data_IF_328280721872
#
_entry.id   IF_328280721872
#
_cell.length_a   1.000
_cell.length_b   1.000
_cell.length_c   1.000
_cell.angle_alpha   90.00
_cell.angle_beta   90.00
_cell.angle_gamma   90.00
#
_symmetry.space_group_name_H-M   'P 1'
#
loop_
_entity.id
_entity.type
_entity.pdbx_description
1 polymer ?
#
# COMPACT_ATOMS: atom_id res chain seq x y z
N UNK A 1 8.18 -18.37 2.45
CA UNK A 1 7.70 -17.52 1.71
C UNK A 1 7.68 -17.93 -0.09
N UNK A 2 6.99 -18.27 -0.80
CA UNK A 2 6.94 -18.78 -2.03
C UNK A 2 6.81 -17.91 -3.09
N UNK A 3 7.26 -17.75 -4.03
CA UNK A 3 6.98 -16.78 -5.60
C UNK A 3 5.65 -16.42 -5.46
N UNK A 4 4.32 -16.99 -4.93
CA UNK A 4 3.11 -16.48 -5.14
C UNK A 4 2.74 -15.45 -3.92
N UNK A 5 3.28 -15.54 -2.59
CA UNK A 5 3.27 -14.89 -1.84
C UNK A 5 4.20 -13.85 -1.59
N UNK A 6 5.09 -13.49 -2.26
CA UNK A 6 6.15 -12.47 -2.78
C UNK A 6 5.00 -11.63 -4.04
N UNK A 7 4.40 -12.10 -4.71
CA UNK A 7 3.67 -11.54 -5.87
C UNK A 7 2.37 -10.73 -5.09
N UNK A 8 1.96 -11.99 -4.29
CA UNK A 8 0.79 -11.20 -3.38
C UNK A 8 0.84 -9.97 -2.15
N UNK A 9 2.16 -10.19 -1.98
CA UNK A 9 2.87 -8.97 -1.21
C UNK A 9 3.02 -7.41 -2.18
N UNK A 10 3.52 -7.72 -2.99
CA UNK A 10 3.91 -7.01 -3.80
C UNK A 10 2.64 -6.08 -4.66
N UNK A 11 1.66 -6.75 -4.42
CA UNK A 11 0.40 -6.21 -5.17
C UNK A 11 -0.75 -5.58 -4.14
N UNK A 12 -0.39 -6.22 -3.10
CA UNK A 12 -0.80 -5.16 -2.17
C UNK A 12 -0.22 -4.03 -1.42
N UNK A 13 0.80 -3.75 -1.59
CA UNK A 13 1.74 -2.95 -1.47
C UNK A 13 1.53 -1.33 -2.70
N UNK A 14 1.37 -2.19 -4.06
CA UNK A 14 0.43 -1.38 -5.32
C UNK A 14 -0.64 -0.97 -4.86
N UNK A 15 -1.53 -1.81 -4.76
CA UNK A 15 -2.87 -1.55 -4.28
C UNK A 15 -2.95 0.08 -3.28
N UNK A 16 -2.60 -0.50 -2.26
CA UNK A 16 -2.42 0.58 -1.32
C UNK A 16 -2.07 1.76 -1.34
N UNK A 17 -0.86 1.77 -2.44
CA UNK A 17 -0.38 3.44 -2.89
C UNK A 17 -1.22 3.78 -3.81
N UNK A 18 -1.62 3.37 -5.01
CA UNK A 18 -2.46 3.46 -5.71
C UNK A 18 -3.54 3.98 -4.85
N UNK A 19 -4.00 3.62 -3.96
CA UNK A 19 -5.62 4.51 -3.45
C UNK A 19 -5.32 5.44 -2.76
N UNK A 20 -3.99 5.30 -2.46
CA UNK A 20 -3.56 6.74 -1.70
C UNK A 20 -2.96 8.15 -2.47
N UNK A 21 -2.93 7.94 -3.49
CA UNK A 21 -2.54 8.28 -4.65
C UNK A 21 -3.85 9.11 -5.22
N UNK A 22 -4.79 8.57 -5.43
CA UNK A 22 -6.69 8.54 -5.14
C UNK A 22 -6.89 9.44 -4.11
N UNK A 23 -6.07 9.92 -3.10
CA UNK A 23 -6.45 10.68 -1.90
C UNK A 23 -7.30 9.80 -0.92
N UNK A 24 -7.40 8.52 -0.93
CA UNK A 24 -7.70 7.78 -0.48
C UNK A 24 -6.79 7.12 1.36
N UNK A 25 -7.57 7.56 2.30
CA UNK A 25 -6.90 7.24 3.84
C UNK A 25 -7.00 5.31 3.21
N UNK A 26 -5.92 4.94 3.71
CA UNK A 26 -5.81 3.19 3.65
C UNK A 26 -4.76 2.91 4.76
N UNK A 27 -5.38 2.03 6.05
CA UNK A 27 -4.77 1.22 6.94
C UNK A 27 -3.45 0.11 5.87
N UNK A 28 -2.72 0.39 5.79
CA UNK A 28 -1.87 -0.83 5.70
C UNK A 28 -0.91 -1.56 6.50
N UNK A 29 -0.75 -3.02 6.94
CA UNK A 29 0.15 -3.10 7.68
C UNK A 29 -0.18 -2.41 9.12
N UNK A 30 -1.18 -1.91 9.62
CA UNK A 30 -1.38 -1.38 10.96
C UNK A 30 -0.68 0.39 10.95
N UNK A 31 -0.25 0.63 9.66
CA UNK A 31 -0.21 2.33 9.89
C UNK A 31 -1.29 2.80 8.69
N UNK A 32 -1.35 3.66 9.32
CA UNK A 32 -2.51 4.92 8.46
C UNK A 32 -1.34 5.16 6.91
N UNK A 33 -1.89 5.35 5.52
CA UNK A 33 -0.81 5.57 4.82
C UNK A 33 -2.00 6.52 4.07
N UNK A 34 -1.48 7.92 3.89
CA UNK A 34 -2.46 8.76 3.16
C UNK A 34 -1.72 9.60 2.16
N UNK A 35 -1.58 10.63 1.18
CA UNK A 35 -1.07 10.88 0.32
C UNK A 35 0.05 12.10 0.54
N UNK A 36 0.32 12.51 2.13
CA UNK A 36 1.09 13.54 2.71
C UNK A 36 1.87 12.31 3.15
N UNK A 37 2.28 10.85 3.44
CA UNK A 37 2.66 10.00 3.98
C UNK A 37 4.11 9.49 2.21
N UNK A 38 3.30 9.55 1.01
CA UNK A 38 3.81 9.34 -0.42
C UNK A 38 5.08 10.43 -0.27
N UNK A 39 4.70 11.60 0.25
CA UNK A 39 5.77 12.99 0.40
C UNK A 39 6.60 13.50 1.21
N UNK A 40 6.77 12.73 2.51
CA UNK A 40 7.82 12.73 3.20
C UNK A 40 9.26 11.66 3.06
#
# INVERSE_FOLDING_TARGET
>A
MNQNDIEAMIQRYTEAEMAVLDGKSVTFNGQQMTMENLSE
#
